data_IF_875955556338
#
_entry.id   IF_875955556338
#
_cell.length_a   1.000
_cell.length_b   1.000
_cell.length_c   1.000
_cell.angle_alpha   90.00
_cell.angle_beta   90.00
_cell.angle_gamma   90.00
#
_symmetry.space_group_name_H-M   'P 1'
#
loop_
_entity.id
_entity.type
_entity.pdbx_description
1 polymer ?
#
# COMPACT_ATOMS: atom_id res chain seq x y z
N UNK A 1 14.84 -21.95 -14.06
CA UNK A 1 14.25 -20.53 -13.92
C UNK A 1 13.58 -20.53 -13.24
N UNK A 2 12.67 -20.03 -12.00
CA UNK A 2 11.43 -20.18 -10.85
C UNK A 2 10.76 -19.13 -11.77
N UNK A 3 9.42 -19.47 -11.99
CA UNK A 3 8.49 -18.44 -12.67
C UNK A 3 7.80 -17.47 -11.20
N UNK A 4 8.32 -17.98 -9.90
CA UNK A 4 7.64 -17.69 -8.60
C UNK A 4 8.21 -15.74 -8.59
N UNK A 5 6.96 -15.24 -8.21
CA UNK A 5 7.21 -13.57 -7.95
C UNK A 5 7.29 -13.84 -5.95
N UNK A 6 8.16 -13.13 -5.41
CA UNK A 6 8.08 -13.38 -4.26
C UNK A 6 7.85 -11.83 -4.14
N UNK A 7 7.55 -11.15 -2.66
CA UNK A 7 7.00 -10.26 -2.38
C UNK A 7 8.16 -9.87 -1.57
N UNK A 8 9.15 -8.62 -1.53
CA UNK A 8 9.60 -8.87 -0.75
C UNK A 8 9.46 -7.56 0.51
N UNK A 9 9.33 -7.78 2.01
CA UNK A 9 8.64 -7.23 2.89
C UNK A 9 9.49 -6.47 3.25
N UNK A 10 10.62 -5.96 3.11
CA UNK A 10 11.54 -5.04 3.03
C UNK A 10 12.41 -4.42 2.25
N UNK A 11 11.66 -3.65 1.08
CA UNK A 11 12.20 -3.36 -0.37
C UNK A 11 13.05 -2.10 -0.28
N UNK A 12 14.44 -2.20 -0.13
CA UNK A 12 15.33 -1.08 -0.50
C UNK A 12 15.68 0.12 -1.12
N UNK A 13 14.36 0.42 -2.23
CA UNK A 13 14.12 1.25 -3.52
C UNK A 13 12.94 2.20 -2.30
N UNK A 14 13.31 3.26 -3.00
CA UNK A 14 12.43 4.21 -2.71
C UNK A 14 10.81 4.57 -2.92
N UNK A 15 10.30 4.62 -1.92
CA UNK A 15 9.00 4.67 -1.66
C UNK A 15 8.61 5.69 -3.06
N UNK A 16 6.88 5.63 -3.40
CA UNK A 16 6.20 6.68 -3.45
C UNK A 16 5.89 7.32 -2.47
N UNK A 17 5.80 8.49 -2.04
CA UNK A 17 5.10 9.00 -0.74
C UNK A 17 3.50 9.66 -0.94
N UNK A 18 2.89 9.92 0.14
CA UNK A 18 1.42 10.27 0.04
C UNK A 18 1.09 10.31 1.38
N UNK A 19 -0.07 11.49 1.23
CA UNK A 19 -1.01 11.86 2.62
C UNK A 19 -2.67 11.27 2.68
N UNK A 20 -2.93 11.51 3.39
CA UNK A 20 -4.26 11.11 3.74
C UNK A 20 -4.92 12.39 2.78
N UNK A 21 -5.90 12.16 2.03
CA UNK A 21 -6.45 12.98 1.69
C UNK A 21 -7.52 13.99 2.63
N UNK A 22 -7.98 15.01 2.18
CA UNK A 22 -8.46 16.09 3.17
C UNK A 22 -10.00 15.36 3.68
N UNK A 23 -10.84 14.66 2.63
CA UNK A 23 -12.18 14.45 2.99
C UNK A 23 -11.79 12.72 3.77
N UNK A 24 -10.86 12.19 3.78
CA UNK A 24 -10.80 11.28 4.26
C UNK A 24 -9.98 11.19 5.72
N UNK A 25 -9.57 12.19 6.30
CA UNK A 25 -8.67 12.37 7.57
C UNK A 25 -9.54 12.91 8.42
N UNK A 26 -9.32 11.69 9.32
CA UNK A 26 -10.15 11.91 10.91
C UNK A 26 -9.50 12.22 11.56
N UNK A 27 -8.62 12.34 12.06
CA UNK A 27 -7.40 12.46 13.09
C UNK A 27 -5.87 12.02 12.96
N UNK A 28 -5.37 13.00 13.77
CA UNK A 28 -3.62 13.26 13.16
C UNK A 28 -3.00 13.98 11.63
N UNK A 29 -1.98 13.22 11.39
CA UNK A 29 -1.64 13.62 10.28
C UNK A 29 -1.03 12.89 9.51
N UNK A 30 -1.37 11.84 9.04
CA UNK A 30 -0.56 10.66 8.39
C UNK A 30 0.41 10.27 7.20
N UNK A 31 1.17 10.06 7.19
CA UNK A 31 2.37 9.92 5.80
C UNK A 31 2.15 8.48 5.80
N UNK A 32 1.96 8.04 4.27
CA UNK A 32 2.08 6.73 3.95
C UNK A 32 3.30 6.62 3.05
N UNK A 33 3.82 5.55 2.69
CA UNK A 33 4.81 4.55 1.80
C UNK A 33 4.36 3.69 0.91
N UNK A 34 4.71 3.82 -0.08
CA UNK A 34 3.99 2.80 -0.93
C UNK A 34 5.09 2.42 -2.11
N UNK A 35 5.55 0.77 -1.47
CA UNK A 35 6.52 -0.27 -2.47
C UNK A 35 5.88 -0.82 -3.36
N UNK A 36 5.13 -0.43 -4.58
CA UNK A 36 5.19 -1.36 -5.38
C UNK A 36 5.78 -2.13 -6.59
N UNK A 37 5.52 -3.29 -6.24
CA UNK A 37 6.55 -4.33 -6.57
C UNK A 37 5.86 -5.57 -7.53
N UNK A 38 5.02 -5.53 -8.08
CA UNK A 38 4.26 -6.54 -9.49
C UNK A 38 2.99 -5.45 -9.67
N UNK A 39 2.76 -5.89 -10.96
CA UNK A 39 1.82 -5.81 -11.86
C UNK A 39 1.50 -6.79 -12.73
N UNK A 40 0.05 -7.18 -12.92
CA UNK A 40 -0.29 -8.42 -13.53
C UNK A 40 -1.74 -7.94 -14.04
N UNK A 41 -2.05 -9.04 -15.05
CA UNK A 41 -3.45 -9.15 -15.65
C UNK A 41 -4.03 -8.14 -16.09
N UNK A 42 -3.19 -7.18 -17.08
CA UNK A 42 -3.50 -5.87 -17.43
C UNK A 42 -3.75 -4.79 -16.58
N UNK A 43 -3.27 -4.66 -15.75
CA UNK A 43 -2.93 -3.69 -14.46
C UNK A 43 -4.30 -3.73 -13.74
N UNK A 44 -4.93 -4.88 -13.75
CA UNK A 44 -6.00 -5.08 -12.77
C UNK A 44 -5.43 -5.58 -11.18
N UNK A 45 -4.54 -6.01 -11.12
CA UNK A 45 -3.66 -6.50 -9.94
C UNK A 45 -2.43 -5.76 -9.87
N UNK A 46 -2.32 -5.30 -8.52
CA UNK A 46 -0.95 -4.42 -7.90
C UNK A 46 -0.70 -5.06 -6.49
N UNK A 47 0.49 -5.74 -6.53
CA UNK A 47 1.17 -5.97 -5.46
C UNK A 47 2.25 -5.27 -4.84
N UNK A 48 2.73 -5.12 -3.36
CA UNK A 48 3.35 -4.07 -2.79
C UNK A 48 3.15 -4.23 -1.51
N UNK A 49 4.66 -3.55 -1.08
CA UNK A 49 4.50 -3.31 0.49
C UNK A 49 4.02 -1.67 0.77
N UNK A 50 3.05 -1.39 1.82
CA UNK A 50 2.81 0.03 2.16
C UNK A 50 2.64 0.10 3.63
N UNK A 51 3.02 1.12 3.92
CA UNK A 51 3.27 1.61 5.44
C UNK A 51 2.41 3.50 5.86
N UNK A 52 1.99 3.59 6.87
CA UNK A 52 1.42 4.37 7.63
C UNK A 52 2.10 4.80 8.38
N UNK A 53 2.42 6.14 8.91
CA UNK A 53 2.33 6.90 10.39
C UNK A 53 1.04 6.78 11.10
N UNK A 54 0.73 6.95 12.21
CA UNK A 54 -0.13 6.92 13.34
C UNK A 54 -0.84 8.08 12.68
N UNK A 55 -2.15 7.66 12.47
CA UNK A 55 -3.46 9.15 12.50
C UNK A 55 -4.59 7.90 11.78
N UNK A 56 -6.15 8.27 11.76
CA UNK A 56 -7.27 8.13 11.28
C UNK A 56 -7.47 8.50 10.55
N UNK A 57 -8.26 7.24 9.25
CA UNK A 57 -8.42 7.54 8.04
C UNK A 57 -10.15 6.95 7.69
N UNK A 58 -10.55 7.70 6.43
CA UNK A 58 -11.87 6.21 6.63
C UNK A 58 -11.28 6.13 4.91
N UNK A 59 -11.09 4.32 4.94
CA UNK A 59 -10.67 3.80 3.68
C UNK A 59 -12.11 3.72 2.58
N UNK A 60 -11.79 4.32 1.06
CA UNK A 60 -12.77 3.66 0.60
C UNK A 60 -12.37 3.18 -0.83
N UNK A 61 -13.03 2.20 -0.89
CA UNK A 61 -11.99 1.37 -2.43
C UNK A 61 -12.79 0.98 -3.17
N UNK A 62 -14.31 1.95 -3.57
CA UNK A 62 -15.49 1.70 -4.48
C UNK A 62 -15.20 0.12 -4.82
N UNK A 63 -15.31 -0.27 -6.40
CA UNK A 63 -15.71 -1.32 -6.28
C UNK A 63 -13.91 -2.76 -6.66
N UNK A 64 -13.38 -1.91 -5.96
CA UNK A 64 -11.71 -2.42 -6.31
C UNK A 64 -11.85 -3.43 -4.86
N UNK A 65 -11.28 -4.73 -4.71
CA UNK A 65 -11.03 -5.79 -3.34
C UNK A 65 -9.67 -5.20 -3.01
N UNK A 66 -9.16 -5.39 -1.78
CA UNK A 66 -8.13 -5.06 -1.34
C UNK A 66 -7.53 -6.30 -0.38
N UNK A 67 -6.61 -7.17 -0.44
CA UNK A 67 -6.23 -7.82 0.42
C UNK A 67 -4.83 -7.20 1.27
N UNK A 68 -5.13 -7.86 2.76
CA UNK A 68 -4.09 -7.13 3.87
C UNK A 68 -3.12 -7.99 4.69
N UNK A 69 -2.17 -8.49 4.50
CA UNK A 69 -1.08 -9.12 5.68
C UNK A 69 -0.42 -8.12 6.37
N UNK A 70 -0.95 -7.97 7.74
CA UNK A 70 -0.30 -7.00 8.61
C UNK A 70 1.16 -7.49 8.85
N UNK A 71 2.29 -6.77 8.50
CA UNK A 71 3.76 -7.19 8.38
C UNK A 71 4.27 -6.69 9.99
N UNK A 72 3.92 -5.71 10.60
CA UNK A 72 4.15 -5.14 11.61
C UNK A 72 3.00 -3.67 12.12
N UNK A 73 3.14 -3.55 13.39
CA UNK A 73 2.69 -2.45 13.81
C UNK A 73 2.84 -2.53 15.29
#
# INVERSE_FOLDING_TARGET
MSLLKSVDTNPSFSPRESKALPERLIAGDPTFKTWAQDVAKDDLVHTGVWEATPGETRSIKGDTFEFCHILSG
#
